data_IF_554626880666
#
_entry.id   IF_554626880666
#
_cell.length_a   1.000
_cell.length_b   1.000
_cell.length_c   1.000
_cell.angle_alpha   90.00
_cell.angle_beta   90.00
_cell.angle_gamma   90.00
#
_symmetry.space_group_name_H-M   'P 1'
#
loop_
_entity.id
_entity.type
_entity.pdbx_description
1 polymer ?
#
# COMPACT_ATOMS: atom_id res chain seq x y z
N UNK A 1 6.43 -43.87 -42.03
CA UNK A 1 6.67 -42.63 -41.97
C UNK A 1 5.86 -42.10 -40.83
N UNK A 2 5.99 -41.95 -39.53
CA UNK A 2 7.59 -41.59 -38.98
C UNK A 2 7.73 -40.58 -38.96
N UNK A 3 7.66 -39.68 -37.64
CA UNK A 3 8.76 -38.23 -38.04
C UNK A 3 7.47 -37.31 -38.02
N UNK A 4 6.77 -37.02 -36.48
CA UNK A 4 6.81 -35.10 -36.08
C UNK A 4 6.37 -35.51 -34.85
N UNK A 5 7.19 -35.95 -34.05
CA UNK A 5 7.18 -35.71 -32.27
C UNK A 5 8.51 -35.65 -31.60
N UNK A 6 9.06 -34.87 -31.53
CA UNK A 6 10.75 -34.40 -31.28
C UNK A 6 10.96 -33.23 -30.93
N UNK A 7 10.43 -32.48 -29.86
CA UNK A 7 10.79 -30.92 -29.89
C UNK A 7 10.06 -30.09 -28.43
N UNK A 8 9.43 -30.87 -27.47
CA UNK A 8 9.28 -30.19 -26.20
C UNK A 8 9.63 -31.48 -25.07
N UNK A 9 11.27 -31.60 -25.65
CA UNK A 9 11.49 -32.41 -24.06
C UNK A 9 13.06 -31.52 -23.88
N UNK A 10 13.44 -30.71 -24.72
CA UNK A 10 14.78 -29.90 -24.25
C UNK A 10 15.15 -28.69 -23.09
N UNK A 11 14.28 -28.48 -22.49
CA UNK A 11 14.10 -27.21 -21.46
C UNK A 11 13.56 -27.61 -20.68
N UNK A 12 13.68 -28.75 -19.77
CA UNK A 12 13.55 -29.36 -18.48
C UNK A 12 14.93 -29.77 -17.87
N UNK A 13 16.25 -30.07 -18.52
CA UNK A 13 17.36 -30.65 -17.98
C UNK A 13 18.46 -29.13 -17.75
N UNK A 14 18.01 -27.75 -17.06
CA UNK A 14 18.25 -26.58 -17.24
C UNK A 14 18.57 -25.90 -15.96
N UNK A 15 17.69 -26.81 -15.36
CA UNK A 15 17.32 -25.93 -13.56
C UNK A 15 17.48 -26.94 -12.75
N UNK A 16 18.09 -28.07 -13.02
CA UNK A 16 18.58 -28.91 -11.49
C UNK A 16 19.95 -28.98 -11.27
N UNK A 17 20.89 -27.87 -11.59
CA UNK A 17 22.32 -27.73 -10.98
C UNK A 17 22.52 -26.97 -10.08
N UNK A 18 22.41 -25.73 -9.84
CA UNK A 18 22.18 -24.50 -9.44
C UNK A 18 21.43 -24.82 -7.89
N UNK A 19 20.64 -25.17 -7.38
CA UNK A 19 20.42 -25.65 -6.15
C UNK A 19 21.12 -26.54 -5.19
N UNK A 20 22.00 -27.09 -5.39
CA UNK A 20 22.96 -27.61 -4.19
C UNK A 20 23.63 -26.89 -4.08
N UNK A 21 24.54 -25.90 -4.09
CA UNK A 21 25.68 -25.55 -3.76
C UNK A 21 25.34 -24.51 -2.26
N UNK A 22 24.41 -24.06 -1.72
CA UNK A 22 24.63 -23.60 -0.42
C UNK A 22 23.80 -24.34 0.90
N UNK A 23 24.38 -25.24 0.85
CA UNK A 23 23.58 -25.99 2.00
C UNK A 23 24.89 -26.74 2.77
N UNK A 24 26.23 -26.18 2.82
CA UNK A 24 27.10 -26.41 3.91
C UNK A 24 27.60 -25.17 4.26
N UNK A 25 27.68 -24.86 5.76
CA UNK A 25 28.06 -23.76 6.82
C UNK A 25 27.62 -24.39 7.84
N UNK A 26 28.30 -24.63 9.21
CA UNK A 26 28.13 -23.94 10.57
C UNK A 26 26.77 -24.43 11.53
N UNK A 27 27.07 -25.14 11.74
CA UNK A 27 26.67 -26.01 13.09
C UNK A 27 27.16 -26.10 14.04
N UNK A 28 26.69 -24.82 15.08
CA UNK A 28 26.83 -24.22 16.61
C UNK A 28 26.13 -24.76 17.55
N UNK A 29 26.32 -26.10 17.99
CA UNK A 29 26.20 -26.33 19.31
C UNK A 29 25.57 -25.75 20.44
N UNK A 30 24.34 -26.65 21.18
CA UNK A 30 23.83 -27.08 21.73
C UNK A 30 24.33 -26.61 23.21
N UNK A 31 24.16 -26.21 23.98
CA UNK A 31 24.01 -26.26 25.77
C UNK A 31 23.25 -25.49 26.73
N UNK A 32 21.75 -26.22 27.29
CA UNK A 32 21.55 -25.65 28.09
C UNK A 32 21.09 -26.12 29.90
N UNK A 33 22.69 -26.49 30.07
CA UNK A 33 22.75 -27.23 31.89
C UNK A 33 23.32 -26.44 32.61
N UNK A 34 22.47 -25.15 33.19
CA UNK A 34 23.27 -25.09 34.39
C UNK A 34 22.48 -23.43 34.81
N UNK A 35 21.84 -23.29 35.53
CA UNK A 35 21.40 -22.91 36.86
C UNK A 35 19.80 -23.51 37.51
N UNK A 36 19.72 -23.95 38.85
CA UNK A 36 19.16 -24.18 39.70
C UNK A 36 19.41 -23.62 40.78
N UNK A 37 19.09 -23.32 42.47
CA UNK A 37 19.06 -22.47 43.21
C UNK A 37 18.66 -21.18 43.51
N UNK A 38 18.38 -20.37 44.63
CA UNK A 38 17.19 -20.86 45.92
C UNK A 38 15.88 -19.67 45.72
N UNK A 39 14.84 -19.68 46.48
CA UNK A 39 14.49 -20.17 47.62
C UNK A 39 12.85 -20.18 47.85
N UNK A 40 12.64 -20.95 48.35
CA UNK A 40 11.08 -21.31 49.41
C UNK A 40 10.33 -20.11 49.67
N UNK A 41 9.12 -20.05 49.84
CA UNK A 41 8.62 -20.44 51.44
C UNK A 41 6.94 -19.90 50.61
N UNK A 42 5.91 -20.43 51.48
CA UNK A 42 4.52 -19.74 51.27
C UNK A 42 3.02 -19.99 51.15
N UNK A 43 2.87 -21.52 51.23
CA UNK A 43 1.68 -21.56 52.65
C UNK A 43 0.38 -21.23 51.87
N UNK A 44 -1.14 -22.62 52.71
CA UNK A 44 -2.03 -22.68 52.31
C UNK A 44 -2.85 -22.39 51.01
N UNK A 45 -3.49 -23.47 51.03
CA UNK A 45 -4.04 -24.74 51.70
C UNK A 45 -5.40 -24.37 52.41
N UNK A 46 -6.55 -25.12 51.12
CA UNK A 46 -8.29 -24.77 51.64
C UNK A 46 -8.77 -25.80 50.76
N UNK A 47 -8.93 -26.89 51.00
CA UNK A 47 -10.00 -27.90 51.07
C UNK A 47 -10.57 -28.50 49.95
N UNK A 48 -10.64 -29.66 49.52
CA UNK A 48 -11.61 -30.53 48.95
C UNK A 48 -13.21 -30.75 49.35
N UNK A 49 -13.89 -30.34 48.61
CA UNK A 49 -14.92 -31.22 48.68
C UNK A 49 -15.96 -30.90 47.27
N UNK A 50 -16.20 -32.26 46.20
CA UNK A 50 -17.10 -33.13 46.63
C UNK A 50 -18.05 -32.71 45.39
N UNK A 51 -17.80 -32.79 44.16
CA UNK A 51 -18.88 -32.70 43.14
C UNK A 51 -19.55 -34.34 43.21
N UNK A 52 -20.24 -34.49 43.32
CA UNK A 52 -21.42 -36.04 43.06
C UNK A 52 -21.28 -36.43 41.91
N UNK A 53 -20.86 -37.75 41.82
CA UNK A 53 -21.17 -38.66 40.59
C UNK A 53 -22.76 -38.49 40.19
N UNK A 54 -23.15 -38.24 39.07
CA UNK A 54 -24.60 -38.30 38.96
C UNK A 54 -24.81 -38.22 37.18
N UNK A 55 -24.55 -39.65 36.76
CA UNK A 55 -25.11 -39.75 35.48
C UNK A 55 -25.25 -41.78 35.12
N UNK A 56 -25.65 -41.88 36.26
CA UNK A 56 -26.36 -43.41 36.64
C UNK A 56 -27.43 -43.55 36.55
N UNK A 57 -28.01 -43.66 35.42
CA UNK A 57 -29.56 -43.59 35.80
C UNK A 57 -30.82 -43.82 34.53
N UNK A 58 -30.58 -44.55 33.78
CA UNK A 58 -31.58 -44.89 32.61
C UNK A 58 -31.91 -46.66 33.02
N UNK A 59 -32.95 -46.53 33.50
CA UNK A 59 -33.87 -47.60 33.68
C UNK A 59 -33.68 -48.61 32.91
N UNK A 60 -33.14 -50.47 32.76
CA UNK A 60 -33.64 -51.21 32.32
C UNK A 60 -35.12 -51.04 32.09
N UNK A 61 -35.87 -50.87 30.58
CA UNK A 61 -36.74 -51.25 29.93
C UNK A 61 -36.89 -52.54 29.10
N UNK A 62 -37.26 -53.55 29.86
CA UNK A 62 -37.50 -55.02 28.92
C UNK A 62 -38.30 -55.14 28.19
N UNK A 63 -38.42 -54.43 27.17
CA UNK A 63 -39.65 -54.48 26.23
C UNK A 63 -39.73 -55.82 25.22
N UNK A 64 -40.27 -56.51 25.57
CA UNK A 64 -40.82 -57.56 25.10
C UNK A 64 -40.91 -57.35 23.27
N UNK A 65 -40.02 -57.37 22.81
CA UNK A 65 -41.01 -57.04 20.89
C UNK A 65 -40.49 -58.32 20.00
N UNK A 66 -41.64 -59.27 19.92
CA UNK A 66 -42.03 -60.34 19.15
C UNK A 66 -41.48 -60.28 17.94
N UNK A 67 -41.04 -60.84 17.54
CA UNK A 67 -39.89 -61.53 16.45
C UNK A 67 -40.91 -62.22 15.23
N UNK A 68 -41.68 -61.24 14.92
CA UNK A 68 -42.73 -61.74 13.15
C UNK A 68 -41.65 -62.31 12.60
N UNK A 69 -41.42 -63.13 12.20
CA UNK A 69 -40.53 -63.86 10.56
C UNK A 69 -41.21 -63.33 9.80
N UNK A 70 -40.89 -62.66 9.26
CA UNK A 70 -40.94 -62.30 7.45
C UNK A 70 -40.94 -63.16 6.88
N UNK A 71 -41.59 -63.80 6.28
CA UNK A 71 -41.18 -65.04 5.28
C UNK A 71 -40.91 -63.95 4.25
N UNK A 72 -39.58 -63.45 3.62
CA UNK A 72 -39.11 -63.42 2.78
C UNK A 72 -39.56 -64.10 1.62
N UNK A 73 -40.71 -64.23 0.75
CA UNK A 73 -40.53 -65.00 -0.57
C UNK A 73 -39.18 -64.83 -1.20
N UNK A 74 -38.88 -65.87 -1.95
CA UNK A 74 -37.74 -66.10 -2.57
C UNK A 74 -37.73 -64.90 -3.91
N UNK A 75 -37.53 -64.07 -3.97
CA UNK A 75 -36.55 -62.73 -4.98
C UNK A 75 -35.74 -63.77 -5.74
N UNK A 76 -35.94 -63.62 -7.07
CA UNK A 76 -35.41 -64.33 -7.99
C UNK A 76 -33.48 -63.64 -7.70
N UNK A 77 -32.65 -63.82 -7.91
CA UNK A 77 -31.59 -63.14 -7.17
C UNK A 77 -31.20 -62.18 -8.67
N UNK A 78 -31.27 -62.78 -9.98
CA UNK A 78 -31.37 -61.47 -10.91
C UNK A 78 -32.21 -60.22 -10.36
N UNK A 79 -33.14 -60.21 -10.23
CA UNK A 79 -33.68 -58.70 -9.81
C UNK A 79 -33.39 -57.99 -8.82
N UNK A 80 -32.73 -59.18 -7.88
CA UNK A 80 -31.64 -58.32 -6.47
C UNK A 80 -30.42 -57.19 -7.19
N UNK A 81 -29.79 -57.85 -8.07
CA UNK A 81 -28.53 -57.44 -8.51
C UNK A 81 -28.92 -56.08 -9.51
N UNK A 82 -30.23 -56.41 -10.49
CA UNK A 82 -30.51 -54.65 -10.96
C UNK A 82 -30.62 -54.37 -9.99
N UNK A 83 -31.71 -54.08 -9.13
CA UNK A 83 -32.16 -53.04 -8.28
C UNK A 83 -30.92 -52.43 -7.73
N UNK A 84 -29.66 -53.20 -6.80
CA UNK A 84 -29.04 -52.56 -6.37
C UNK A 84 -27.91 -51.74 -7.18
N UNK A 85 -27.89 -52.50 -8.90
CA UNK A 85 -27.09 -51.79 -9.80
C UNK A 85 -27.61 -50.21 -10.15
N UNK A 86 -29.43 -50.01 -10.37
CA UNK A 86 -29.74 -48.82 -10.77
C UNK A 86 -29.53 -48.23 -9.30
N UNK A 87 -29.98 -48.42 -7.88
CA UNK A 87 -29.89 -47.91 -7.00
C UNK A 87 -28.37 -46.97 -6.74
N UNK A 88 -27.61 -47.85 -6.88
CA UNK A 88 -25.84 -47.34 -7.02
C UNK A 88 -25.58 -46.53 -8.00
N UNK A 89 -26.11 -46.45 -9.32
CA UNK A 89 -25.93 -45.95 -10.75
C UNK A 89 -26.89 -44.06 -9.64
N UNK A 90 -27.90 -44.33 -9.58
CA UNK A 90 -28.39 -43.33 -8.74
C UNK A 90 -27.92 -42.26 -7.78
N UNK A 91 -27.19 -43.46 -7.06
CA UNK A 91 -26.76 -42.48 -5.84
C UNK A 91 -25.45 -41.68 -6.28
N UNK A 92 -24.79 -42.59 -7.29
CA UNK A 92 -23.59 -42.06 -8.29
C UNK A 92 -23.84 -40.44 -8.59
N UNK A 93 -25.25 -40.54 -9.61
CA UNK A 93 -25.91 -39.16 -10.46
C UNK A 93 -25.91 -38.46 -9.10
N UNK A 94 -26.46 -38.21 -8.15
CA UNK A 94 -26.47 -37.41 -7.16
C UNK A 94 -25.53 -36.82 -6.46
N UNK A 95 -24.59 -38.00 -6.46
CA UNK A 95 -23.36 -37.05 -5.91
C UNK A 95 -22.64 -36.28 -6.53
N UNK A 96 -22.39 -36.55 -7.74
CA UNK A 96 -21.86 -36.05 -8.81
C UNK A 96 -22.12 -34.27 -9.22
N UNK A 97 -23.84 -34.20 -8.60
CA UNK A 97 -24.48 -32.88 -8.86
C UNK A 97 -24.77 -32.14 -8.04
N UNK A 98 -24.20 -32.73 -6.04
CA UNK A 98 -24.07 -31.89 -5.43
C UNK A 98 -22.41 -31.96 -4.56
N UNK A 99 -21.45 -31.94 -5.75
CA UNK A 99 -20.48 -31.42 -5.48
C UNK A 99 -20.14 -29.79 -5.75
N UNK A 100 -21.21 -29.26 -6.23
CA UNK A 100 -20.62 -27.45 -6.56
C UNK A 100 -21.61 -26.74 -5.84
N UNK A 101 -21.62 -27.63 -4.16
CA UNK A 101 -22.21 -26.51 -3.01
C UNK A 101 -21.65 -27.38 -1.62
N UNK A 102 -20.14 -26.77 -1.60
CA UNK A 102 -19.61 -26.71 -0.59
C UNK A 102 -19.17 -25.57 -0.33
N UNK A 103 -19.88 -24.86 0.54
CA UNK A 103 -20.24 -23.41 1.44
C UNK A 103 -18.16 -23.18 1.37
N UNK A 104 -17.61 -22.34 0.43
CA UNK A 104 -16.36 -22.13 0.22
C UNK A 104 -16.19 -21.23 1.37
N UNK A 105 -16.42 -20.98 2.43
CA UNK A 105 -15.99 -19.90 3.59
C UNK A 105 -14.96 -18.72 2.95
N UNK A 106 -15.15 -17.54 2.18
CA UNK A 106 -14.28 -17.19 1.56
C UNK A 106 -13.08 -16.13 2.13
N UNK A 107 -11.72 -17.53 2.28
CA UNK A 107 -10.47 -17.10 2.66
C UNK A 107 -9.90 -16.02 1.29
N UNK A 108 -10.98 -15.90 0.16
CA UNK A 108 -10.48 -15.08 -0.78
C UNK A 108 -10.58 -13.62 -0.25
N UNK A 109 -11.58 -13.35 1.23
CA UNK A 109 -12.04 -12.11 1.91
C UNK A 109 -10.64 -11.85 2.89
N UNK A 110 -9.83 -12.25 3.10
CA UNK A 110 -8.71 -12.75 4.39
C UNK A 110 -7.23 -12.30 3.37
N UNK A 111 -7.42 -12.48 2.20
CA UNK A 111 -6.09 -12.26 1.62
C UNK A 111 -5.93 -10.84 0.69
N UNK A 112 -7.28 -10.23 0.23
CA UNK A 112 -7.35 -9.14 -0.69
C UNK A 112 -6.79 -7.94 0.37
N UNK A 113 -5.95 -7.19 0.18
CA UNK A 113 -5.06 -6.19 0.63
C UNK A 113 -6.60 -5.22 0.74
N UNK A 114 -7.03 -4.63 1.74
CA UNK A 114 -8.06 -3.53 2.08
C UNK A 114 -7.57 -2.20 1.41
N UNK A 115 -8.79 -1.88 0.18
CA UNK A 115 -8.14 -0.48 -0.15
C UNK A 115 -8.11 0.63 1.03
N UNK A 116 -7.11 1.70 0.76
CA UNK A 116 -7.70 2.64 1.69
C UNK A 116 -9.09 3.08 1.43
N UNK A 117 -9.99 3.11 2.78
CA UNK A 117 -11.42 3.88 2.68
C UNK A 117 -11.15 5.35 1.90
N UNK A 118 -11.83 5.71 1.13
CA UNK A 118 -12.19 7.02 0.27
C UNK A 118 -12.17 8.29 1.76
N UNK A 119 -10.94 9.19 1.11
CA UNK A 119 -11.25 10.40 2.03
C UNK A 119 -12.31 11.44 1.88
N UNK A 120 -12.80 11.89 2.62
CA UNK A 120 -14.08 12.56 2.53
C UNK A 120 -13.74 13.90 3.51
N UNK A 121 -13.87 15.10 2.91
CA UNK A 121 -13.71 16.17 3.77
C UNK A 121 -13.79 17.65 3.10
N UNK A 122 -13.57 18.43 3.59
CA UNK A 122 -12.91 20.17 3.49
C UNK A 122 -11.76 20.62 3.29
N UNK A 123 -11.03 20.41 1.80
CA UNK A 123 -10.18 20.49 1.21
C UNK A 123 -9.79 22.09 1.58
N UNK A 124 -8.13 21.93 1.74
CA UNK A 124 -7.08 22.52 1.86
C UNK A 124 -6.31 22.84 0.64
N UNK A 125 -6.31 23.61 -0.81
CA UNK A 125 -5.37 23.51 -1.68
C UNK A 125 -3.75 23.69 -1.50
N UNK A 126 -2.76 22.73 -1.74
CA UNK A 126 -1.65 23.22 -1.78
C UNK A 126 -1.13 23.81 -2.91
N UNK A 127 -1.32 23.04 -4.26
CA UNK A 127 -0.96 23.43 -5.59
C UNK A 127 -1.83 22.89 -6.48
N UNK A 128 -1.96 23.19 -7.58
CA UNK A 128 -2.56 22.78 -8.88
C UNK A 128 -2.93 21.05 -8.84
N UNK A 129 -2.45 20.29 -8.03
CA UNK A 129 -2.60 18.70 -8.66
C UNK A 129 -2.75 18.34 -7.73
N UNK A 130 -2.49 18.89 -6.07
CA UNK A 130 -2.29 18.50 -4.56
C UNK A 130 -3.24 19.20 -3.95
N UNK A 131 -3.78 18.69 -2.93
CA UNK A 131 -5.04 19.11 -1.98
C UNK A 131 -4.41 18.83 -0.46
N UNK A 132 -5.39 18.93 0.66
CA UNK A 132 -4.99 18.38 1.79
C UNK A 132 -6.09 18.02 2.25
N UNK A 133 -6.80 16.81 2.99
CA UNK A 133 -8.18 16.48 3.59
C UNK A 133 -7.36 16.03 5.18
N UNK A 134 -7.94 16.52 6.35
CA UNK A 134 -7.62 15.87 7.11
C UNK A 134 -6.13 15.63 7.53
N UNK A 135 -4.99 16.73 6.80
CA UNK A 135 -3.81 15.97 7.15
C UNK A 135 -3.13 15.41 6.09
N UNK A 136 -4.39 14.91 5.16
CA UNK A 136 -3.28 13.74 4.18
C UNK A 136 -3.36 14.62 3.47
N UNK A 137 -2.44 14.61 2.67
CA UNK A 137 -2.21 14.96 1.35
C UNK A 137 -2.20 14.43 0.31
N UNK A 138 -3.12 14.71 -1.09
CA UNK A 138 -3.78 13.70 -1.78
C UNK A 138 -3.41 14.80 -3.10
N UNK A 139 -2.75 13.81 -3.94
CA UNK A 139 -2.24 14.37 -5.68
C UNK A 139 -3.06 13.69 -6.08
N UNK A 140 -4.10 14.61 -7.50
CA UNK A 140 -4.71 14.12 -8.15
C UNK A 140 -4.31 12.81 -9.08
N UNK A 141 -5.22 12.27 -9.30
CA UNK A 141 -4.54 10.93 -10.42
C UNK A 141 -4.91 11.33 -11.47
N UNK A 142 -3.68 11.08 -12.72
CA UNK A 142 -3.86 11.14 -14.36
C UNK A 142 -3.18 12.79 -14.33
N UNK A 143 -3.42 13.75 -13.80
CA UNK A 143 -3.25 14.92 -14.79
C UNK A 143 -1.80 15.49 -13.73
N UNK A 144 -1.11 16.52 -14.08
CA UNK A 144 0.12 17.43 -14.11
C UNK A 144 -0.24 18.87 -14.06
N UNK A 145 -0.36 19.83 -13.04
CA UNK A 145 -0.42 20.94 -12.89
C UNK A 145 0.75 22.02 -12.95
N UNK A 146 0.83 23.03 -13.43
CA UNK A 146 1.80 23.89 -13.28
C UNK A 146 2.23 24.14 -11.37
N UNK A 147 3.78 24.37 -11.41
CA UNK A 147 4.14 24.18 -9.98
C UNK A 147 3.76 25.34 -9.40
N UNK A 148 3.89 25.38 -7.90
CA UNK A 148 3.30 26.80 -7.39
C UNK A 148 4.65 27.87 -7.74
N UNK A 149 5.45 27.68 -7.92
CA UNK A 149 6.44 28.59 -8.50
C UNK A 149 6.63 28.53 -9.83
N UNK A 150 5.97 28.13 -11.08
CA UNK A 150 6.12 28.05 -12.47
C UNK A 150 5.38 30.16 -13.26
N UNK A 151 5.99 30.19 -13.66
CA UNK A 151 5.55 31.29 -14.56
C UNK A 151 5.61 30.74 -15.85
N UNK A 152 4.55 31.39 -16.70
CA UNK A 152 3.78 31.14 -17.77
C UNK A 152 3.75 32.69 -19.02
N UNK A 153 4.04 32.64 -20.09
CA UNK A 153 3.43 33.86 -20.73
C UNK A 153 1.53 34.10 -21.10
N UNK A 154 1.27 35.26 -21.33
CA UNK A 154 -0.06 35.29 -21.41
C UNK A 154 -0.15 35.50 -23.10
N UNK A 155 -0.65 35.70 -23.81
CA UNK A 155 -1.23 35.90 -25.32
C UNK A 155 -0.51 36.99 -26.26
N UNK A 156 -0.15 38.13 -25.06
CA UNK A 156 0.91 39.12 -25.71
C UNK A 156 2.31 38.77 -24.74
N UNK A 157 2.90 37.71 -24.40
CA UNK A 157 4.15 37.66 -23.97
C UNK A 157 4.44 38.23 -22.53
N UNK A 158 3.49 38.35 -22.02
CA UNK A 158 3.53 38.59 -20.75
C UNK A 158 3.29 37.90 -19.22
N UNK A 159 4.59 37.66 -18.32
CA UNK A 159 4.80 36.81 -17.41
C UNK A 159 3.48 36.55 -16.73
N UNK A 160 3.17 35.77 -16.28
CA UNK A 160 1.97 35.52 -15.08
C UNK A 160 1.88 34.12 -14.41
N UNK A 161 1.94 34.06 -12.75
CA UNK A 161 2.57 33.33 -11.83
C UNK A 161 1.09 31.84 -12.12
N UNK A 162 1.36 31.13 -13.38
CA UNK A 162 0.59 30.51 -13.73
C UNK A 162 0.01 29.36 -12.84
N UNK A 163 1.58 28.79 -11.70
CA UNK A 163 0.72 27.50 -10.98
C UNK A 163 -0.09 28.09 -9.63
N UNK A 164 0.17 29.45 -9.16
CA UNK A 164 -0.59 30.19 -8.07
C UNK A 164 -2.45 30.03 -8.50
N UNK A 165 -2.37 30.60 -10.11
CA UNK A 165 -3.36 31.25 -10.75
C UNK A 165 -4.12 29.33 -11.00
N UNK A 166 -3.43 28.20 -11.08
CA UNK A 166 -4.04 27.30 -11.44
C UNK A 166 -4.63 26.61 -9.86
N UNK A 167 -3.65 26.68 -8.90
CA UNK A 167 -4.12 26.62 -7.57
C UNK A 167 -5.61 27.46 -6.97
N UNK A 168 -5.46 28.62 -7.46
CA UNK A 168 -6.78 29.29 -6.90
C UNK A 168 -7.66 29.31 -8.10
N UNK A 169 -7.67 28.70 -8.96
CA UNK A 169 -9.10 28.26 -9.76
C UNK A 169 -9.44 26.75 -9.34
N UNK A 170 -8.80 26.07 -8.56
CA UNK A 170 -9.12 24.48 -8.20
C UNK A 170 -9.34 25.18 -6.26
N UNK A 171 -9.27 25.83 -6.09
CA UNK A 171 -9.37 26.56 -4.86
C UNK A 171 -11.26 27.15 -4.91
N UNK A 172 -11.49 27.53 -5.79
CA UNK A 172 -12.63 28.41 -6.17
C UNK A 172 -13.86 26.95 -6.84
N UNK A 173 -13.31 26.01 -7.71
CA UNK A 173 -13.90 25.08 -8.01
C UNK A 173 -14.37 24.18 -6.82
N UNK A 174 -13.40 24.23 -6.08
CA UNK A 174 -13.52 23.44 -4.59
C UNK A 174 -14.77 24.11 -3.69
N UNK A 175 -14.91 25.11 -3.43
CA UNK A 175 -15.82 25.96 -2.83
C UNK A 175 -16.54 26.37 -3.11
N UNK A 176 -17.11 25.72 -4.46
CA UNK A 176 -18.74 25.91 -4.67
C UNK A 176 -19.46 24.78 -4.60
N UNK A 177 -18.65 23.55 -4.09
CA UNK A 177 -19.34 22.29 -3.70
C UNK A 177 -18.53 21.21 -2.64
N UNK A 178 -19.25 21.48 -1.69
CA UNK A 178 -18.14 20.54 -0.59
C UNK A 178 -19.11 19.19 0.42
N UNK A 179 -18.58 18.74 0.73
CA UNK A 179 -17.45 18.23 0.74
C UNK A 179 -16.59 17.64 -0.83
N UNK A 180 -14.91 17.39 -0.77
CA UNK A 180 -14.47 16.76 -1.68
C UNK A 180 -14.52 14.97 -1.36
N UNK A 181 -14.73 13.91 -1.98
CA UNK A 181 -14.30 12.79 -1.44
C UNK A 181 -13.28 12.29 -2.76
N UNK A 182 -12.61 11.58 -2.17
CA UNK A 182 -11.44 11.11 -2.81
C UNK A 182 -11.00 9.31 -2.85
N UNK A 183 -11.35 8.62 -3.58
CA UNK A 183 -10.88 7.57 -3.80
C UNK A 183 -9.79 7.10 -3.73
N UNK A 184 -9.14 5.99 -3.36
CA UNK A 184 -7.26 6.00 -3.79
C UNK A 184 -7.00 5.26 -4.64
N UNK A 185 -6.37 5.23 -5.22
CA UNK A 185 -5.81 4.90 -6.47
C UNK A 185 -4.58 3.90 -6.14
N UNK A 186 -3.19 4.83 -5.39
CA UNK A 186 -1.84 4.34 -5.27
C UNK A 186 -1.37 4.97 -4.47
N UNK A 187 -0.20 4.43 -3.77
CA UNK A 187 0.77 5.06 -3.42
C UNK A 187 1.74 5.30 -4.47
N UNK A 188 2.28 6.68 -4.72
CA UNK A 188 3.63 6.65 -5.49
C UNK A 188 4.84 6.67 -4.66
N UNK A 189 5.94 6.61 -5.68
CA UNK A 189 7.22 6.56 -5.14
C UNK A 189 7.65 7.29 -3.78
N UNK A 190 7.05 8.75 -3.63
CA UNK A 190 7.19 9.01 -2.36
C UNK A 190 5.87 8.92 -1.27
N UNK A 191 5.36 8.07 -1.70
CA UNK A 191 4.81 8.01 -0.41
C UNK A 191 3.51 8.82 -0.26
N UNK A 192 3.17 9.49 -1.25
CA UNK A 192 1.87 9.74 -1.51
C UNK A 192 0.36 9.57 -1.67
N UNK A 193 -0.55 9.56 -1.39
CA UNK A 193 -1.67 9.24 -1.64
C UNK A 193 -2.51 9.96 -3.33
N UNK A 194 -2.16 9.00 -3.88
CA UNK A 194 -2.88 9.33 -5.56
C UNK A 194 -4.28 8.81 -5.25
N UNK A 195 -5.27 9.92 -5.84
CA UNK A 195 -6.37 9.38 -5.79
C UNK A 195 -7.24 10.24 -7.11
N UNK A 196 -8.69 9.50 -7.12
CA UNK A 196 -9.35 10.09 -7.98
C UNK A 196 -10.23 11.43 -6.81
N UNK A 197 -10.26 12.45 -7.37
CA UNK A 197 -11.50 12.80 -6.24
C UNK A 197 -12.79 13.90 -7.28
N UNK A 198 -13.71 14.18 -6.39
CA UNK A 198 -15.23 14.03 -7.00
C UNK A 198 -15.37 15.12 -5.89
N UNK A 199 -16.04 16.59 -6.66
CA UNK A 199 -17.18 17.30 -5.53
C UNK A 199 -18.49 16.78 -5.20
N UNK A 200 -18.91 17.04 -3.98
CA UNK A 200 -20.65 16.55 -3.69
C UNK A 200 -21.26 16.39 -4.28
N UNK A 201 -21.30 17.30 -5.71
CA UNK A 201 -22.10 17.01 -7.00
C UNK A 201 -22.05 16.20 -7.75
N UNK A 202 -20.92 15.50 -7.46
CA UNK A 202 -20.31 14.34 -8.61
C UNK A 202 -19.19 14.89 -9.77
N UNK A 203 -19.02 16.16 -9.65
CA UNK A 203 -17.97 16.93 -10.66
C UNK A 203 -16.45 16.27 -10.14
N UNK A 204 -15.75 15.91 -11.49
CA UNK A 204 -14.88 15.24 -11.32
C UNK A 204 -13.30 16.33 -11.34
N UNK A 205 -12.83 16.51 -10.13
CA UNK A 205 -11.43 18.04 -10.07
C UNK A 205 -10.95 17.56 -11.14
N UNK A 206 -10.19 16.45 -11.43
CA UNK A 206 -8.81 16.07 -12.43
C UNK A 206 -9.37 16.37 -13.98
N UNK A 207 -11.06 15.81 -14.16
CA UNK A 207 -11.35 16.36 -15.73
C UNK A 207 -11.83 17.87 -15.64
N UNK A 208 -11.95 18.24 -14.59
CA UNK A 208 -12.79 20.03 -14.57
C UNK A 208 -11.58 20.65 -14.44
N UNK A 209 -10.15 20.12 -14.27
CA UNK A 209 -8.72 21.45 -13.88
C UNK A 209 -8.51 21.11 -15.51
N UNK A 210 -8.52 19.91 -16.32
CA UNK A 210 -7.94 20.05 -17.83
C UNK A 210 -8.43 20.42 -18.44
N UNK A 211 -10.39 20.50 -18.68
CA UNK A 211 -11.10 20.96 -19.36
C UNK A 211 -11.05 22.72 -19.12
N UNK A 212 -10.81 23.17 -17.98
CA UNK A 212 -10.47 24.47 -18.00
C UNK A 212 -9.09 25.08 -18.06
N UNK A 213 -8.08 24.52 -18.65
CA UNK A 213 -6.88 24.58 -18.89
C UNK A 213 -5.85 24.90 -17.57
N UNK A 214 -6.61 23.91 -16.32
CA UNK A 214 -5.45 24.39 -15.30
C UNK A 214 -4.26 23.56 -14.92
N UNK A 215 -4.18 22.32 -15.54
CA UNK A 215 -3.27 21.56 -15.57
C UNK A 215 -3.59 20.33 -16.65
N UNK A 216 -2.34 19.63 -16.89
CA UNK A 216 -2.23 18.93 -18.52
C UNK A 216 -2.77 17.23 -18.36
N UNK A 217 -3.44 16.67 -19.34
CA UNK A 217 -3.39 15.67 -19.07
C UNK A 217 -2.14 14.92 -18.94
N UNK A 218 -1.75 13.71 -18.08
CA UNK A 218 -0.24 13.31 -17.29
C UNK A 218 -0.14 11.87 -18.55
N UNK A 219 0.09 11.74 -19.76
CA UNK A 219 -0.39 9.88 -20.19
C UNK A 219 0.35 9.00 -19.65
N UNK A 220 1.84 9.16 -19.19
CA UNK A 220 2.08 8.45 -18.32
C UNK A 220 1.25 7.61 -17.44
N UNK A 221 0.71 8.09 -16.45
CA UNK A 221 -0.42 7.69 -15.11
C UNK A 221 -1.76 7.08 -15.90
N UNK A 222 -2.25 8.95 -16.90
CA UNK A 222 -4.07 8.71 -17.35
C UNK A 222 -4.24 7.25 -18.42
N UNK A 223 -3.17 7.40 -19.37
CA UNK A 223 -2.89 6.70 -20.15
C UNK A 223 -3.66 7.28 -21.63
N UNK A 224 -4.13 8.78 -21.49
CA UNK A 224 -4.57 9.59 -22.51
C UNK A 224 -6.28 9.88 -21.79
N UNK A 225 -6.63 9.29 -20.77
CA UNK A 225 -7.87 9.67 -19.82
C UNK A 225 -8.42 11.14 -20.47
N UNK A 226 -7.85 12.06 -20.68
CA UNK A 226 -7.97 13.48 -20.31
C UNK A 226 -7.87 14.21 -21.51
N UNK A 227 -7.02 13.53 -22.17
CA UNK A 227 -6.79 14.03 -23.67
C UNK A 227 -7.77 14.74 -24.63
N UNK A 228 -8.71 14.37 -24.59
CA UNK A 228 -9.89 15.17 -25.36
C UNK A 228 -10.45 16.51 -24.91
N UNK A 229 -10.35 16.11 -22.89
CA UNK A 229 -10.87 17.36 -22.03
C UNK A 229 -9.47 18.41 -22.43
N UNK A 230 -8.28 18.18 -22.81
CA UNK A 230 -7.06 18.88 -22.85
C UNK A 230 -7.25 19.99 -24.09
N UNK A 231 -7.94 18.77 -25.46
CA UNK A 231 -7.80 19.20 -26.80
C UNK A 231 -8.91 20.07 -26.76
N UNK A 232 -10.04 19.75 -26.20
CA UNK A 232 -10.85 21.24 -25.76
C UNK A 232 -10.44 22.74 -24.97
N UNK A 233 -9.64 22.54 -24.01
CA UNK A 233 -8.83 23.96 -23.64
C UNK A 233 -7.82 24.50 -24.56
N UNK A 234 -7.30 23.48 -25.01
CA UNK A 234 -6.35 24.02 -26.33
C UNK A 234 -7.04 24.78 -26.96
N UNK A 235 -8.10 24.23 -27.84
CA UNK A 235 -9.05 24.98 -28.90
C UNK A 235 -9.49 25.90 -28.63
N UNK A 236 -10.20 26.46 -27.05
CA UNK A 236 -10.98 27.46 -26.01
C UNK A 236 -9.73 28.78 -26.29
N UNK A 237 -8.27 28.01 -26.24
CA UNK A 237 -7.05 29.10 -25.50
C UNK A 237 -7.54 29.55 -23.75
N UNK A 238 -8.18 28.47 -23.17
CA UNK A 238 -8.23 28.99 -21.78
C UNK A 238 -7.17 28.20 -20.89
N UNK A 239 -7.21 29.05 -19.79
CA UNK A 239 -6.36 28.31 -18.30
C UNK A 239 -4.67 28.82 -19.03
N UNK A 240 -3.86 27.75 -18.76
CA UNK A 240 -2.68 27.68 -19.63
C UNK A 240 -2.20 27.89 -21.18
N UNK A 241 -3.55 27.58 -21.85
CA UNK A 241 -3.73 28.13 -22.84
C UNK A 241 -3.57 28.94 -23.77
N UNK A 242 -3.89 30.14 -22.97
CA UNK A 242 -4.06 31.36 -23.87
C UNK A 242 -2.77 31.75 -23.96
N UNK A 243 -1.70 31.28 -23.66
CA UNK A 243 -0.74 31.79 -24.22
C UNK A 243 0.76 30.54 -24.40
N UNK A 244 2.37 30.88 -23.93
CA UNK A 244 2.97 29.85 -23.59
C UNK A 244 3.33 29.41 -22.62
N UNK A 245 3.63 28.12 -22.32
CA UNK A 245 4.11 27.57 -20.66
C UNK A 245 4.61 26.35 -21.33
N UNK A 246 6.30 26.06 -20.54
CA UNK A 246 6.60 25.10 -20.35
C UNK A 246 5.73 23.51 -19.74
N UNK A 247 5.76 22.41 -20.21
CA UNK A 247 5.42 21.33 -19.68
C UNK A 247 5.68 21.52 -18.00
N UNK A 248 4.70 20.48 -16.70
CA UNK A 248 5.28 21.11 -15.77
C UNK A 248 6.33 19.87 -15.65
N UNK A 249 6.03 18.94 -15.92
CA UNK A 249 6.91 17.91 -15.93
C UNK A 249 8.27 18.45 -16.42
N UNK A 250 8.53 18.85 -17.27
CA UNK A 250 9.71 19.63 -18.46
C UNK A 250 10.13 20.74 -16.91
N UNK A 251 9.41 21.67 -16.72
CA UNK A 251 9.75 22.31 -15.79
C UNK A 251 10.59 22.30 -14.48
N UNK A 252 9.44 20.41 -13.92
CA UNK A 252 10.32 19.87 -12.65
C UNK A 252 11.48 19.71 -13.17
N UNK A 253 11.68 18.92 -14.03
CA UNK A 253 13.32 18.59 -14.83
C UNK A 253 14.10 19.14 -14.90
N UNK A 254 13.93 20.58 -15.44
CA UNK A 254 14.58 21.99 -15.92
C UNK A 254 15.13 22.19 -14.25
N UNK A 255 13.85 22.42 -12.95
CA UNK A 255 14.10 22.95 -11.67
C UNK A 255 14.39 22.39 -10.83
N UNK A 256 15.06 20.71 -10.86
CA UNK A 256 15.09 20.05 -9.80
C UNK A 256 15.75 20.10 -8.73
N UNK A 257 16.66 21.51 -9.18
CA UNK A 257 17.76 22.17 -8.06
C UNK A 257 17.07 22.62 -6.98
N UNK A 258 15.70 23.22 -7.14
CA UNK A 258 15.45 24.15 -5.98
C UNK A 258 14.08 24.14 -5.45
N UNK A 259 13.68 22.92 -5.49
CA UNK A 259 12.03 23.15 -4.96
C UNK A 259 11.77 21.49 -4.35
N UNK A 260 12.07 21.73 -2.86
CA UNK A 260 11.00 20.54 -1.79
C UNK A 260 12.20 20.58 -0.82
N UNK A 261 11.53 21.57 0.73
CA UNK A 261 12.08 20.89 1.56
C UNK A 261 11.85 19.85 1.98
N UNK A 262 12.14 18.54 1.50
CA UNK A 262 11.83 17.05 1.73
C UNK A 262 11.74 17.01 3.10
N UNK A 263 10.43 16.97 3.11
CA UNK A 263 10.41 16.02 4.45
C UNK A 263 11.06 14.72 4.36
N UNK A 264 12.70 15.21 4.71
CA UNK A 264 13.06 13.76 5.03
C UNK A 264 13.17 12.78 6.39
N UNK A 265 12.63 12.50 6.68
CA UNK A 265 12.11 11.84 7.82
C UNK A 265 14.22 11.90 8.40
N UNK A 266 14.08 12.18 9.58
CA UNK A 266 15.41 12.37 10.01
C UNK A 266 16.54 11.11 9.62
N UNK A 267 17.63 11.07 9.45
CA UNK A 267 18.87 10.64 8.97
C UNK A 267 18.51 9.19 8.29
N UNK A 268 19.23 9.12 7.36
CA UNK A 268 20.16 8.25 6.69
C UNK A 268 20.92 8.39 5.77
N UNK A 269 22.11 9.73 6.00
CA UNK A 269 23.27 9.18 4.95
C UNK A 269 23.95 7.98 4.86
N UNK A 270 24.01 7.65 3.41
CA UNK A 270 24.43 6.55 3.03
C UNK A 270 25.54 7.15 3.55
N UNK A 271 26.24 5.50 3.86
CA UNK A 271 27.69 5.57 4.95
C UNK A 271 28.84 5.38 3.92
N UNK A 272 28.72 5.37 2.47
CA UNK A 272 29.66 5.88 1.24
C UNK A 272 30.03 7.46 1.70
N UNK A 273 28.96 8.11 1.86
CA UNK A 273 29.07 9.39 1.70
C UNK A 273 29.70 10.40 3.04
N UNK A 274 29.51 9.73 4.15
CA UNK A 274 30.50 10.06 5.55
C UNK A 274 31.55 9.42 5.90
N UNK A 275 31.86 8.24 5.08
CA UNK A 275 33.30 7.91 4.87
C UNK A 275 34.03 8.87 4.16
N UNK A 276 33.98 9.88 3.20
CA UNK A 276 34.57 10.80 2.07
C UNK A 276 34.23 12.01 3.12
N UNK A 277 33.91 12.41 3.89
CA UNK A 277 34.32 13.79 4.35
C UNK A 277 35.00 14.09 5.66
N UNK A 278 35.50 12.88 6.14
CA UNK A 278 37.15 12.78 7.25
C UNK A 278 36.34 13.70 8.30
N UNK A 279 35.16 14.13 8.57
CA UNK A 279 34.93 14.67 9.61
C UNK A 279 34.55 13.80 10.79
N UNK A 280 34.97 13.92 12.18
CA UNK A 280 34.69 12.93 13.45
C UNK A 280 33.88 13.86 14.33
N UNK A 281 32.91 13.15 15.24
CA UNK A 281 32.41 13.89 16.28
C UNK A 281 33.29 13.84 17.40
N UNK A 282 34.47 14.69 16.96
CA UNK A 282 35.24 15.28 18.32
C UNK A 282 34.54 16.81 18.67
N UNK A 283 33.94 16.77 19.89
CA UNK A 283 33.26 17.91 20.41
C UNK A 283 33.48 19.09 20.51
N UNK A 284 33.39 20.26 19.21
CA UNK A 284 33.47 21.04 19.44
C UNK A 284 32.16 22.24 19.38
N UNK A 285 31.92 22.60 20.84
CA UNK A 285 30.93 23.43 21.03
C UNK A 285 30.55 24.50 21.07
N UNK A 286 31.54 25.13 20.45
CA UNK A 286 31.12 26.53 19.72
C UNK A 286 31.36 26.75 18.26
N UNK A 287 30.70 27.76 17.62
CA UNK A 287 30.79 27.85 16.59
C UNK A 287 32.46 28.47 16.01
N UNK A 288 32.95 29.02 16.67
CA UNK A 288 34.53 29.33 16.51
C UNK A 288 35.39 28.35 16.38
N UNK A 289 35.00 27.26 16.48
CA UNK A 289 36.22 25.83 16.81
C UNK A 289 35.39 25.24 15.25
N UNK A 290 34.70 25.63 14.59
CA UNK A 290 34.13 25.11 13.00
C UNK A 290 35.07 25.90 11.78
N UNK A 291 35.25 25.37 11.35
CA UNK A 291 36.17 26.30 9.66
C UNK A 291 35.40 26.35 8.59
N UNK A 292 34.07 25.67 8.53
CA UNK A 292 33.36 25.63 7.21
C UNK A 292 31.81 25.66 7.98
N UNK A 293 30.96 26.46 6.95
CA UNK A 293 29.17 26.00 7.06
C UNK A 293 29.13 24.55 7.19
N UNK A 294 29.94 23.88 5.75
CA UNK A 294 29.27 22.65 5.53
C UNK A 294 29.72 21.47 6.82
N UNK A 295 30.85 22.31 7.35
CA UNK A 295 31.25 21.20 8.44
C UNK A 295 30.27 21.24 9.84
N UNK A 296 29.83 23.02 9.96
CA UNK A 296 28.89 22.99 10.94
C UNK A 296 26.96 22.17 10.95
N UNK A 297 27.14 22.33 9.75
CA UNK A 297 25.53 21.46 9.32
C UNK A 297 26.01 20.11 9.60
N UNK A 298 27.18 19.30 9.18
CA UNK A 298 27.92 17.69 8.87
C UNK A 298 27.33 18.01 10.66
N UNK A 299 28.08 18.51 11.61
CA UNK A 299 28.16 18.29 13.08
C UNK A 299 26.59 18.37 13.62
N UNK A 300 25.66 19.38 13.31
CA UNK A 300 24.27 19.19 13.75
C UNK A 300 23.44 18.27 13.54
N UNK A 301 24.05 17.46 11.94
CA UNK A 301 23.10 16.14 11.44
C UNK A 301 23.56 14.74 12.42
N UNK A 302 25.08 14.83 12.55
CA UNK A 302 25.58 13.70 12.88
C UNK A 302 25.76 13.28 14.12
N UNK A 303 25.85 14.36 15.23
CA UNK A 303 26.94 14.30 16.21
C UNK A 303 25.53 14.92 17.24
N UNK A 304 25.82 13.89 18.50
CA UNK A 304 24.73 14.22 19.57
C UNK A 304 24.62 15.68 20.26
N UNK A 305 26.04 16.10 20.23
CA UNK A 305 25.95 17.58 20.90
C UNK A 305 25.79 18.70 19.79
N UNK A 306 25.16 18.20 18.46
CA UNK A 306 25.36 18.94 17.19
C UNK A 306 24.40 20.05 17.14
N UNK A 307 22.92 19.93 17.90
CA UNK A 307 21.80 20.69 17.87
C UNK A 307 22.32 21.78 19.06
N UNK A 308 23.70 22.05 19.90
CA UNK A 308 23.91 23.25 20.28
C UNK A 308 24.68 24.24 19.14
N UNK A 309 25.10 24.03 18.19
CA UNK A 309 25.75 25.09 16.75
C UNK A 309 24.11 25.80 16.42
N UNK A 310 23.27 24.82 16.29
CA UNK A 310 22.01 25.65 15.63
C UNK A 310 21.46 26.57 17.20
N UNK A 311 21.32 27.84 17.20
CA UNK A 311 20.91 28.38 18.19
C UNK A 311 19.57 28.94 18.14
N UNK A 312 19.10 28.75 17.25
CA UNK A 312 17.70 29.42 17.22
C UNK A 312 16.56 27.99 16.97
N UNK A 313 17.15 27.25 16.14
CA UNK A 313 16.22 25.94 16.21
C UNK A 313 16.00 26.03 14.69
N UNK A 314 16.05 26.72 13.82
CA UNK A 314 16.12 26.78 12.62
C UNK A 314 16.31 25.71 11.44
N UNK A 315 17.34 25.03 11.96
CA UNK A 315 18.20 23.90 11.25
C UNK A 315 19.29 24.25 10.21
N UNK A 316 19.71 25.54 10.85
CA UNK A 316 20.93 25.97 10.25
C UNK A 316 21.73 26.42 11.81
N UNK A 317 23.55 25.09 11.59
CA UNK A 317 24.19 25.66 12.77
C UNK A 317 25.22 26.60 12.12
N UNK A 318 25.68 27.40 13.30
CA UNK A 318 26.87 28.31 13.11
C UNK A 318 25.90 28.97 12.21
N UNK A 319 24.96 30.20 11.75
CA UNK A 319 24.84 31.22 11.25
C UNK A 319 25.48 31.96 10.66
N UNK A 320 26.57 32.26 11.82
CA UNK A 320 27.97 32.73 11.19
C UNK A 320 28.52 32.91 10.05
N UNK A 321 28.47 31.74 9.75
CA UNK A 321 29.21 30.82 9.07
C UNK A 321 29.13 30.60 7.68
N UNK A 322 27.47 30.78 7.28
CA UNK A 322 26.22 30.20 6.57
C UNK A 322 26.05 30.71 5.19
#
# INVERSE_FOLDING_TARGET
>A
MASSTALVDDALSSSSSLLRRVLTASKTSLDPRRIWEHSQAGEKGLDRSRHDNRSDQWRKRTGARRSRALRWASVPRRLVFVTVGAAAALAALTAMKHADSLDEFSLQSLIRPKQPEPITGVASVIDGDTIEVHGQRIRFNGIDAPESKQYCDDAKGFEYPCGRRSAEALDGFLAASRPVQCTFVEWDRYHRFVGDCRRADGASVAAWMVEHGQALDWPRYSHGAHAPLQAKAEAAKVGLWVGNFEPPWDWRASHADGAAPSSQPLGIVSSELVAQSGYSCEPRRYCSQISSCDQAQWYLHNCSWGSKLDRDGDGVACETLC
#
